data_IF_895698553907
#
_entry.id   IF_895698553907
#
_cell.length_a   1.000
_cell.length_b   1.000
_cell.length_c   1.000
_cell.angle_alpha   90.00
_cell.angle_beta   90.00
_cell.angle_gamma   90.00
#
_symmetry.space_group_name_H-M   'P 1'
#
loop_
_entity.id
_entity.type
_entity.pdbx_description
1 polymer ?
#
# COMPACT_ATOMS: atom_id res chain seq x y z
N UNK A 1 4.27 7.16 -3.51
CA UNK A 1 5.42 6.14 -3.29
C UNK A 1 5.52 4.93 -4.79
N UNK A 2 6.59 5.36 -5.12
CA UNK A 2 6.79 4.11 -6.38
C UNK A 2 7.64 2.95 -5.88
N UNK A 3 7.09 1.98 -6.68
CA UNK A 3 7.30 0.95 -6.59
C UNK A 3 8.96 0.89 -7.83
N UNK A 4 10.49 0.38 -7.54
CA UNK A 4 10.85 0.03 -9.23
C UNK A 4 11.65 -1.47 -8.68
N UNK A 5 11.75 -1.95 -10.08
CA UNK A 5 12.11 -3.54 -9.72
C UNK A 5 13.97 -3.58 -10.95
N UNK A 6 14.57 -3.78 -10.62
CA UNK A 6 15.79 -3.16 -11.56
C UNK A 6 15.77 -2.02 -12.08
N UNK A 7 15.39 -1.07 -11.51
CA UNK A 7 15.44 0.21 -11.95
C UNK A 7 14.49 0.72 -12.56
N UNK A 8 13.46 0.51 -13.06
CA UNK A 8 12.54 0.49 -14.01
C UNK A 8 10.88 0.18 -13.05
N UNK A 9 10.51 1.60 -13.22
CA UNK A 9 8.81 1.87 -12.22
C UNK A 9 7.83 1.06 -12.84
N UNK A 10 7.59 0.33 -12.18
CA UNK A 10 6.40 -0.55 -12.82
C UNK A 10 5.12 -0.50 -12.06
N UNK A 11 5.42 0.56 -10.64
CA UNK A 11 3.66 0.75 -10.36
C UNK A 11 4.37 2.15 -8.84
N UNK A 12 3.18 2.73 -9.02
CA UNK A 12 2.86 3.90 -7.54
C UNK A 12 1.88 3.51 -6.53
N UNK A 13 1.86 4.09 -5.49
CA UNK A 13 0.33 4.53 -5.03
C UNK A 13 0.57 5.89 -4.49
N UNK A 14 -0.25 6.62 -4.64
CA UNK A 14 -1.06 7.80 -4.26
C UNK A 14 -1.51 8.12 -2.49
N UNK A 15 -0.34 8.66 -2.07
CA UNK A 15 -0.57 8.74 -0.60
C UNK A 15 -0.31 10.12 0.24
N UNK A 16 -0.55 10.12 0.96
CA UNK A 16 -0.62 10.97 1.83
C UNK A 16 -0.60 10.91 3.54
N UNK A 17 0.59 11.56 4.53
CA UNK A 17 0.67 11.91 5.58
C UNK A 17 -0.04 12.54 6.33
N UNK A 18 -0.95 12.82 7.51
CA UNK A 18 -1.16 13.77 8.28
C UNK A 18 -1.58 13.64 9.64
N UNK A 19 -0.61 13.78 10.49
CA UNK A 19 -0.47 13.58 11.62
C UNK A 19 -0.01 11.89 12.09
N UNK A 20 -1.13 11.18 12.78
CA UNK A 20 -0.79 9.89 12.44
C UNK A 20 -1.07 8.96 11.25
N UNK A 21 -1.96 9.19 10.05
CA UNK A 21 -2.97 8.70 9.39
C UNK A 21 -1.74 8.50 8.00
N UNK A 22 -1.89 7.51 7.49
CA UNK A 22 -1.36 7.48 6.23
C UNK A 22 -2.05 7.13 5.27
N UNK A 23 -2.70 8.02 4.45
CA UNK A 23 -4.01 8.04 3.30
C UNK A 23 -3.49 7.56 2.25
N UNK A 24 -4.14 6.38 1.71
CA UNK A 24 -3.78 5.96 0.72
C UNK A 24 -5.09 5.91 -0.19
N UNK A 25 -5.03 6.81 -1.57
CA UNK A 25 -5.28 7.36 -2.37
C UNK A 25 -6.13 6.10 -3.67
N UNK A 26 -4.84 5.75 -3.99
CA UNK A 26 -4.69 5.20 -5.24
C UNK A 26 -3.70 3.97 -5.46
N UNK A 27 -3.81 3.03 -6.73
CA UNK A 27 -2.54 2.01 -6.69
C UNK A 27 -2.70 2.14 -7.99
N UNK A 28 -1.53 2.03 -8.39
CA UNK A 28 -1.32 1.47 -9.95
C UNK A 28 -0.12 0.93 -10.56
N UNK A 29 -0.43 -0.18 -11.46
CA UNK A 29 0.25 -1.14 -11.70
C UNK A 29 0.48 -0.81 -12.85
N UNK A 30 2.23 -1.14 -13.72
CA UNK A 30 2.25 -1.27 -14.75
C UNK A 30 1.11 -2.14 -15.73
N UNK A 31 -0.11 -1.59 -17.25
CA UNK A 31 -0.60 -3.03 -17.37
C UNK A 31 0.48 -3.94 -18.19
N UNK A 32 1.46 -3.76 -18.37
CA UNK A 32 2.68 -4.61 -19.37
C UNK A 32 2.77 -5.94 -18.88
N UNK A 33 3.03 -5.66 -17.30
CA UNK A 33 3.27 -6.17 -16.14
C UNK A 33 2.77 -6.52 -15.08
N UNK A 34 1.26 -6.26 -15.05
CA UNK A 34 0.05 -6.89 -14.54
C UNK A 34 0.32 -8.42 -14.47
N UNK A 35 0.02 -9.15 -13.17
CA UNK A 35 -0.01 -10.51 -12.64
C UNK A 35 1.21 -11.24 -12.41
N UNK A 36 2.48 -10.26 -11.73
CA UNK A 36 3.42 -10.39 -11.47
C UNK A 36 3.75 -10.37 -9.52
N UNK A 37 2.26 -10.31 -9.39
CA UNK A 37 2.22 -9.61 -7.73
C UNK A 37 3.00 -8.33 -7.35
N UNK A 38 3.07 -7.39 -8.27
CA UNK A 38 3.68 -6.41 -7.74
C UNK A 38 2.67 -5.35 -6.89
N UNK A 39 1.57 -5.40 -7.15
CA UNK A 39 0.63 -4.68 -6.64
C UNK A 39 0.76 -5.17 -4.76
N UNK A 40 0.83 -6.29 -4.66
CA UNK A 40 1.17 -7.17 -3.49
C UNK A 40 2.15 -6.41 -2.75
N UNK A 41 3.58 -6.67 -3.56
CA UNK A 41 4.61 -6.14 -3.22
C UNK A 41 4.76 -4.40 -2.41
N UNK A 42 4.23 -3.63 -3.57
CA UNK A 42 3.66 -2.35 -3.84
C UNK A 42 3.17 -2.42 -2.04
N UNK A 43 2.13 -2.97 -1.92
CA UNK A 43 1.24 -2.75 -0.71
C UNK A 43 2.22 -3.67 0.41
N UNK A 44 3.34 -4.58 0.79
CA UNK A 44 4.04 -4.60 1.72
C UNK A 44 4.84 -3.65 2.09
N UNK A 45 5.67 -2.88 0.64
CA UNK A 45 6.04 -1.50 1.19
C UNK A 45 5.55 -0.68 1.87
N UNK A 46 4.24 -0.49 1.35
CA UNK A 46 3.56 0.77 2.01
C UNK A 46 3.17 0.31 4.20
N UNK A 47 3.23 -0.85 3.43
CA UNK A 47 2.54 -1.33 5.79
C UNK A 47 4.13 -1.09 5.81
N UNK A 48 4.88 -1.61 5.17
CA UNK A 48 6.30 -1.70 6.67
C UNK A 48 6.95 -0.08 6.54
N UNK A 49 6.45 1.04 5.90
CA UNK A 49 6.88 2.13 5.79
C UNK A 49 5.70 2.72 6.53
N UNK A 50 4.61 1.88 6.96
CA UNK A 50 3.60 2.66 7.91
C UNK A 50 4.32 2.27 9.44
N UNK A 51 4.59 0.89 9.80
CA UNK A 51 5.11 0.08 10.41
C UNK A 51 6.57 1.14 11.38
N UNK A 52 7.17 1.23 10.55
CA UNK A 52 8.48 2.50 10.37
C UNK A 52 8.40 3.57 11.36
N UNK A 53 7.07 4.55 10.84
CA UNK A 53 6.88 5.73 11.01
C UNK A 53 5.55 5.42 12.01
N UNK A 54 5.28 4.32 13.09
CA UNK A 54 4.21 4.25 13.98
C UNK A 54 2.82 5.07 13.02
N UNK A 55 2.50 4.72 11.84
CA UNK A 55 1.22 5.27 11.09
C UNK A 55 0.31 4.47 11.05
N UNK A 56 -1.10 5.07 11.05
CA UNK A 56 -2.32 4.07 11.20
C UNK A 56 -3.10 4.08 9.19
N UNK A 57 -3.28 2.80 8.59
CA UNK A 57 -3.26 3.03 7.32
C UNK A 57 -4.81 3.75 7.30
N UNK A 58 -5.36 4.89 6.59
CA UNK A 58 -6.77 5.18 5.90
C UNK A 58 -6.86 4.84 4.84
N UNK A 59 -7.39 3.42 4.81
CA UNK A 59 -7.60 2.86 2.95
C UNK A 59 -8.38 3.61 2.02
N UNK A 60 -8.75 4.31 1.30
CA UNK A 60 -9.62 5.13 0.39
C UNK A 60 -9.27 4.41 -1.20
N UNK A 61 -8.36 3.84 -1.04
CA UNK A 61 -8.03 2.71 -2.11
C UNK A 61 -8.38 1.51 -2.35
N UNK A 62 -9.49 0.95 -3.07
CA UNK A 62 -10.15 -0.23 -2.83
C UNK A 62 -9.06 -1.42 -2.92
N UNK A 63 -8.25 -1.25 -3.64
CA UNK A 63 -7.43 -2.93 -3.58
C UNK A 63 -6.56 -2.80 -1.90
N UNK A 64 -6.02 -1.86 -1.29
CA UNK A 64 -5.59 -1.52 -0.14
C UNK A 64 -6.71 -2.07 0.89
N UNK A 65 -7.38 -1.28 0.73
CA UNK A 65 -8.86 -1.48 1.46
C UNK A 65 -9.57 -3.18 1.91
N UNK A 66 -9.64 -3.75 0.37
CA UNK A 66 -9.74 -5.48 0.36
C UNK A 66 -9.14 -6.03 0.87
N UNK A 67 -7.54 -5.96 0.89
CA UNK A 67 -6.48 -6.57 1.13
C UNK A 67 -6.89 -6.56 2.77
N UNK A 68 -6.55 -5.41 3.50
CA UNK A 68 -6.58 -5.29 4.94
C UNK A 68 -7.73 -6.15 5.48
N UNK A 69 -8.82 -6.08 4.59
CA UNK A 69 -9.95 -7.08 5.15
C UNK A 69 -9.84 -8.32 4.87
N UNK A 70 -9.26 -8.81 4.13
CA UNK A 70 -9.10 -10.32 3.47
C UNK A 70 -8.01 -10.63 4.46
N UNK A 71 -7.02 -9.78 5.40
CA UNK A 71 -6.09 -10.52 6.10
C UNK A 71 -6.17 -9.90 7.50
N UNK A 72 -7.33 -9.88 8.11
CA UNK A 72 -7.64 -8.97 9.48
C UNK A 72 -6.60 -9.00 10.81
N UNK A 73 -6.16 -10.57 10.52
CA UNK A 73 -5.20 -11.02 11.76
C UNK A 73 -3.29 -10.12 11.50
N UNK A 74 -3.49 -10.16 10.05
CA UNK A 74 -2.10 -9.79 9.55
C UNK A 74 -1.84 -8.31 10.11
N UNK A 75 -3.16 -7.42 9.89
CA UNK A 75 -2.93 -5.61 8.79
C UNK A 75 -3.76 -5.08 10.70
N UNK A 76 -4.11 -6.09 11.86
CA UNK A 76 -4.26 -5.75 13.08
C UNK A 76 -3.53 -4.58 13.52
N UNK A 77 -3.92 -3.47 14.19
CA UNK A 77 -3.09 -2.50 14.97
C UNK A 77 -2.09 -1.33 13.56
N UNK A 78 -2.88 -1.53 12.36
CA UNK A 78 -1.90 -0.75 11.54
C UNK A 78 -3.22 -0.26 10.91
N UNK A 79 -4.52 -0.99 10.48
CA UNK A 79 -5.67 -0.28 9.91
C UNK A 79 -6.61 0.57 10.51
N UNK A 80 -6.57 2.13 10.39
CA UNK A 80 -7.36 2.54 10.77
C UNK A 80 -8.98 2.60 10.39
N UNK A 81 -10.03 2.53 10.36
CA UNK A 81 -11.17 2.13 10.27
C UNK A 81 -12.25 3.27 10.72
#
# INVERSE_FOLDING_TARGET
MHLLIDGKKVGYMSISVAGRLLNVYYTKIDEDIEGHGYAKLLLDRLVSFAEEKDLMIDPECDFVRQQLENHPKRYKGIWHE
#
